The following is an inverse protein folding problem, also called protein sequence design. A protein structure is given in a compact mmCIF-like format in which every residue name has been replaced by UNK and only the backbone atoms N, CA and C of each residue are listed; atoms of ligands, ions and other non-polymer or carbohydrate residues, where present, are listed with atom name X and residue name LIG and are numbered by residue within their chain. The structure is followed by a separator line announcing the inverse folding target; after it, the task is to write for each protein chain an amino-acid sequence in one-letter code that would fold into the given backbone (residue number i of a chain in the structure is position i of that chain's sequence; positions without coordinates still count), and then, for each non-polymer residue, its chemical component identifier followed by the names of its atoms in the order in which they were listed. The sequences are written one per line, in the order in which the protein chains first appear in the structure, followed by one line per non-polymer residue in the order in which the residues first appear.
data_IF_207190542457
#
_entry.id   IF_207190542457
#
_cell.length_a   1.000
_cell.length_b   1.000
_cell.length_c   1.000
_cell.angle_alpha   90.00
_cell.angle_beta   90.00
_cell.angle_gamma   90.00
#
_symmetry.space_group_name_H-M   'P 1'
#
loop_
_entity.id
_entity.type
_entity.pdbx_description
1 polymer ?
#
# COMPACT_ATOMS: atom_id res chain seq x y z
N UNK A 1 -14.49 22.30 9.50
CA UNK A 1 -16.18 21.44 9.22
C UNK A 1 -16.13 20.05 9.31
N UNK A 2 -17.26 19.77 9.82
CA UNK A 2 -17.11 18.68 10.57
C UNK A 2 -18.12 18.22 9.25
N UNK A 3 -17.32 17.06 8.62
CA UNK A 3 -17.91 16.11 7.79
C UNK A 3 -18.77 15.17 8.33
N UNK A 4 -20.40 15.25 8.53
CA UNK A 4 -21.36 14.56 9.06
C UNK A 4 -20.83 13.59 8.29
N UNK A 5 -20.86 12.18 9.13
CA UNK A 5 -21.39 10.65 8.81
C UNK A 5 -22.47 10.77 8.16
N UNK A 6 -22.24 9.99 6.42
CA UNK A 6 -23.67 8.97 5.85
C UNK A 6 -23.98 8.30 6.82
N UNK A 7 -24.92 8.48 7.94
CA UNK A 7 -24.91 7.12 9.30
C UNK A 7 -25.39 5.80 8.28
N UNK A 8 -25.67 6.39 7.10
CA UNK A 8 -25.77 4.47 6.21
C UNK A 8 -24.73 3.91 6.06
N UNK A 9 -23.60 4.66 6.01
CA UNK A 9 -22.58 4.03 5.93
C UNK A 9 -21.79 3.37 6.86
N UNK A 10 -21.76 3.96 8.02
CA UNK A 10 -21.69 3.22 9.36
C UNK A 10 -22.38 2.01 9.83
N UNK A 11 -23.61 2.58 9.47
CA UNK A 11 -24.81 1.18 9.92
C UNK A 11 -24.56 -0.19 9.21
N UNK A 12 -24.15 0.33 7.31
CA UNK A 12 -23.53 -0.99 6.85
C UNK A 12 -21.98 -1.05 7.32
N UNK A 13 -21.45 -0.93 7.15
CA UNK A 13 -20.03 -0.99 7.73
C UNK A 13 -20.18 -1.95 9.36
N UNK A 14 -20.76 -1.59 10.31
CA UNK A 14 -20.70 -2.55 11.64
C UNK A 14 -21.16 -3.65 11.36
N UNK A 15 -22.40 -3.49 10.29
CA UNK A 15 -23.33 -5.01 9.85
C UNK A 15 -22.42 -6.01 9.37
N UNK A 16 -21.19 -5.54 8.10
CA UNK A 16 -20.35 -5.79 7.35
C UNK A 16 -19.50 -6.34 8.35
N UNK A 17 -18.90 -5.83 9.09
CA UNK A 17 -17.62 -6.12 9.84
C UNK A 17 -18.18 -7.33 10.91
N UNK A 18 -19.61 -7.23 11.41
CA UNK A 18 -20.13 -7.99 12.78
C UNK A 18 -20.20 -9.61 11.81
N UNK A 19 -20.37 -9.50 10.19
CA UNK A 19 -20.47 -10.65 9.10
C UNK A 19 -19.18 -11.46 9.38
N UNK A 20 -18.08 -10.11 9.12
CA UNK A 20 -17.01 -10.73 9.24
C UNK A 20 -15.66 -11.72 10.40
N UNK A 21 -16.58 -10.90 10.71
CA UNK A 21 -15.87 -11.33 12.53
C UNK A 21 -16.60 -12.84 12.92
N UNK A 22 -17.80 -12.90 12.53
CA UNK A 22 -18.67 -14.42 12.97
C UNK A 22 -17.88 -15.38 12.10
N UNK A 23 -17.24 -15.37 11.30
CA UNK A 23 -16.49 -16.40 10.52
C UNK A 23 -17.50 -17.56 9.43
N UNK A 24 -18.21 -16.36 8.75
CA UNK A 24 -19.39 -17.50 8.23
C UNK A 24 -18.99 -17.44 6.80
N UNK A 25 -18.54 -18.70 6.45
CA UNK A 25 -17.74 -19.15 5.50
C UNK A 25 -18.32 -18.18 3.59
N UNK A 26 -19.64 -19.11 3.78
CA UNK A 26 -20.38 -18.39 2.82
C UNK A 26 -20.55 -16.92 2.39
N UNK A 27 -20.42 -15.68 3.33
CA UNK A 27 -20.71 -14.72 2.95
C UNK A 27 -19.61 -14.08 3.00
N UNK A 28 -18.08 -14.35 3.88
CA UNK A 28 -16.85 -14.08 3.76
C UNK A 28 -16.21 -13.16 2.66
N UNK A 29 -16.39 -13.62 1.25
CA UNK A 29 -16.24 -13.40 0.08
C UNK A 29 -16.66 -12.07 0.40
N UNK A 30 -18.28 -12.47 -0.18
CA UNK A 30 -19.11 -10.69 -0.49
C UNK A 30 -19.04 -9.95 0.89
N UNK A 31 -19.35 -10.20 1.95
CA UNK A 31 -18.51 -9.12 2.55
C UNK A 31 -17.45 -8.27 2.70
N UNK A 32 -16.68 -9.29 2.24
CA UNK A 32 -15.38 -8.04 2.45
C UNK A 32 -14.88 -7.64 0.77
N UNK A 33 -15.65 -7.89 -0.52
CA UNK A 33 -15.93 -7.02 -1.13
C UNK A 33 -16.69 -5.85 -1.09
N UNK A 34 -17.98 -6.08 -0.56
CA UNK A 34 -18.70 -4.67 0.21
C UNK A 34 -18.06 -4.15 1.27
N UNK A 35 -17.52 -4.49 1.86
CA UNK A 35 -16.32 -3.84 3.04
C UNK A 35 -15.41 -3.14 2.55
N UNK A 36 -14.91 -3.48 1.49
CA UNK A 36 -13.73 -2.44 0.98
C UNK A 36 -14.21 -1.51 0.21
N UNK A 37 -15.60 -1.19 -0.64
CA UNK A 37 -15.96 0.20 -1.43
C UNK A 37 -16.84 0.47 -0.19
N UNK A 38 -17.49 0.04 0.93
CA UNK A 38 -17.92 1.14 1.81
C UNK A 38 -16.67 2.10 2.43
N UNK A 39 -15.53 1.54 2.26
CA UNK A 39 -14.57 2.16 3.17
C UNK A 39 -13.67 3.50 2.23
N UNK A 40 -14.74 3.68 0.82
CA UNK A 40 -14.26 4.78 0.46
C UNK A 40 -15.67 5.74 0.81
N UNK A 41 -16.23 5.64 2.06
CA UNK A 41 -17.20 6.23 2.32
C UNK A 41 -16.11 7.36 2.93
N UNK A 42 -16.43 8.77 3.04
CA UNK A 42 -16.04 10.10 3.59
C UNK A 42 -15.47 10.04 5.67
N UNK A 43 -16.20 8.94 6.24
CA UNK A 43 -16.43 9.37 7.31
C UNK A 43 -16.27 7.59 8.18
N UNK A 44 -14.95 7.25 8.83
CA UNK A 44 -14.94 6.08 9.22
C UNK A 44 -14.08 5.68 10.49
N UNK A 45 -14.37 6.88 11.16
CA UNK A 45 -13.55 6.69 12.35
C UNK A 45 -13.90 5.94 13.51
N UNK A 46 -15.53 5.80 13.19
CA UNK A 46 -15.80 4.90 14.68
C UNK A 46 -15.61 3.55 14.19
N UNK A 47 -15.09 3.33 12.95
CA UNK A 47 -14.71 1.63 12.47
C UNK A 47 -13.89 1.30 11.48
N UNK A 48 -12.88 2.29 11.68
CA UNK A 48 -11.34 1.87 10.56
C UNK A 48 -10.62 1.10 11.48
N UNK A 49 -10.27 1.03 13.00
CA UNK A 49 -9.71 0.28 13.49
C UNK A 49 -10.04 -1.15 13.14
N UNK A 50 -11.36 -1.62 13.49
CA UNK A 50 -11.85 -2.89 13.34
C UNK A 50 -12.12 -3.53 11.35
N UNK A 51 -11.87 -2.22 10.84
CA UNK A 51 -12.23 -2.49 9.25
C UNK A 51 -10.42 -3.22 9.01
N UNK A 52 -9.36 -1.75 9.83
CA UNK A 52 -7.86 -2.77 9.76
C UNK A 52 -7.82 -3.93 10.04
N UNK A 53 -8.50 -4.22 11.27
CA UNK A 53 -7.68 -5.73 11.90
C UNK A 53 -8.37 -6.74 10.95
N UNK A 54 -9.60 -6.50 10.21
CA UNK A 54 -10.33 -7.46 9.46
C UNK A 54 -9.86 -8.08 7.83
N UNK A 55 -8.92 -6.95 7.57
CA UNK A 55 -8.27 -6.26 6.40
C UNK A 55 -6.83 -6.85 6.50
N UNK A 56 -6.23 -6.99 7.94
CA UNK A 56 -4.90 -7.51 7.83
C UNK A 56 -4.77 -8.93 7.68
N UNK A 57 -6.01 -9.39 8.71
CA UNK A 57 -6.29 -11.12 8.69
C UNK A 57 -6.35 -11.42 7.27
N UNK A 58 -7.14 -10.69 6.69
CA UNK A 58 -7.26 -11.37 4.67
C UNK A 58 -6.15 -11.20 3.84
N UNK A 59 -4.76 -10.64 4.42
CA UNK A 59 -3.99 -10.38 3.20
C UNK A 59 -3.14 -11.69 3.44
N UNK A 60 -3.45 -12.53 5.03
CA UNK A 60 -2.83 -13.35 5.07
C UNK A 60 -3.58 -14.67 4.84
N UNK A 61 -4.89 -14.14 3.83
CA UNK A 61 -5.26 -15.64 3.59
C UNK A 61 -5.09 -16.53 2.09
N UNK A 62 -5.09 -17.76 2.53
CA UNK A 62 -5.05 -18.98 0.75
C UNK A 62 -6.09 -18.10 -0.13
N UNK A 63 -6.87 -17.78 -0.16
CA UNK A 63 -7.80 -17.30 -0.71
C UNK A 63 -7.09 -15.98 -1.80
N UNK A 64 -6.56 -15.79 -2.96
CA UNK A 64 -6.35 -14.66 -3.97
C UNK A 64 -7.14 -13.56 -4.04
N UNK A 65 -8.38 -14.01 -3.91
CA UNK A 65 -9.15 -12.88 -4.49
C UNK A 65 -9.81 -11.84 -2.89
N UNK A 66 -9.67 -12.55 -1.63
CA UNK A 66 -9.48 -12.03 -0.35
C UNK A 66 -8.24 -11.14 -0.28
N UNK A 67 -7.35 -11.65 -0.38
CA UNK A 67 -6.06 -11.08 -0.20
C UNK A 67 -6.14 -9.48 -1.33
N UNK A 68 -6.49 -10.12 -2.33
CA UNK A 68 -6.49 -8.84 -3.46
C UNK A 68 -7.73 -8.05 -2.83
N UNK A 69 -8.89 -8.16 -2.33
CA UNK A 69 -9.68 -7.13 -1.91
C UNK A 69 -9.08 -6.66 -0.62
N UNK A 70 -8.35 -7.52 -0.11
CA UNK A 70 -7.43 -6.95 1.23
C UNK A 70 -6.60 -5.70 1.01
N UNK A 71 -5.63 -5.99 -0.11
CA UNK A 71 -4.89 -5.14 -0.86
C UNK A 71 -5.48 -3.82 -1.12
N UNK A 72 -6.76 -3.90 -1.98
CA UNK A 72 -7.73 -2.79 -2.09
C UNK A 72 -8.04 -2.17 -1.03
N UNK A 73 -8.72 -2.73 0.33
CA UNK A 73 -9.10 -1.79 1.03
C UNK A 73 -7.92 -1.23 1.82
N UNK A 74 -6.61 -2.13 2.23
CA UNK A 74 -5.85 -1.20 2.26
C UNK A 74 -5.15 -0.33 1.76
N UNK A 75 -4.92 0.02 0.60
CA UNK A 75 -4.62 1.24 -0.27
C UNK A 75 -5.62 2.20 0.02
N UNK A 76 -7.06 2.24 0.26
CA UNK A 76 -8.01 3.30 1.49
C UNK A 76 -7.53 3.42 2.55
N UNK A 77 -7.43 2.70 3.76
CA UNK A 77 -6.91 2.49 4.95
C UNK A 77 -5.72 3.36 4.95
N UNK A 78 -4.46 3.04 4.36
CA UNK A 78 -3.50 3.93 4.24
C UNK A 78 -3.01 5.58 3.94
N UNK A 79 -4.60 5.57 4.00
CA UNK A 79 -4.39 7.34 3.39
C UNK A 79 -4.81 8.19 4.97
N UNK A 80 -5.32 7.06 5.65
CA UNK A 80 -5.87 8.18 6.72
C UNK A 80 -4.49 7.31 8.15
N UNK A 81 -3.85 8.60 8.25
CA UNK A 81 -3.11 9.36 9.36
C UNK A 81 -3.01 8.66 10.72
N UNK A 82 -4.31 8.20 11.07
CA UNK A 82 -4.35 7.74 12.63
C UNK A 82 -4.31 6.19 12.32
N UNK A 83 -4.47 5.25 11.18
CA UNK A 83 -4.27 3.81 11.19
C UNK A 83 -2.64 3.80 11.00
N UNK A 84 -1.76 4.72 10.67
CA UNK A 84 -0.51 4.50 10.28
C UNK A 84 0.65 3.51 10.97
N UNK A 85 0.41 4.02 12.33
CA UNK A 85 1.24 2.72 12.96
C UNK A 85 0.85 1.10 12.88
N UNK A 86 -0.69 0.77 12.55
CA UNK A 86 -1.61 -0.16 12.40
C UNK A 86 -0.82 -1.06 10.82
N UNK A 87 -0.70 0.25 9.52
CA UNK A 87 -0.34 -0.30 8.72
C UNK A 87 1.06 -0.46 8.38
N UNK A 88 2.28 0.35 9.09
CA UNK A 88 3.53 0.29 9.44
C UNK A 88 3.91 -1.21 9.93
N UNK A 89 3.16 -1.89 10.26
CA UNK A 89 3.33 -2.99 11.19
C UNK A 89 3.11 -3.97 10.02
N UNK A 90 2.40 -4.09 8.95
CA UNK A 90 1.93 -4.91 8.16
C UNK A 90 3.29 -4.97 7.02
N UNK A 91 4.05 -3.98 7.05
CA UNK A 91 5.44 -3.76 6.23
C UNK A 91 6.22 -4.78 5.82
N UNK A 92 6.57 -5.69 6.72
CA UNK A 92 7.05 -6.92 6.18
C UNK A 92 6.33 -8.17 5.47
N UNK A 93 5.04 -8.16 5.94
CA UNK A 93 3.90 -9.25 5.33
C UNK A 93 3.71 -8.63 3.75
N UNK A 94 4.04 -7.19 3.34
CA UNK A 94 3.87 -6.38 2.16
C UNK A 94 4.68 -6.45 1.39
N UNK A 95 6.39 -6.73 1.91
CA UNK A 95 7.61 -7.13 1.05
C UNK A 95 7.42 -8.27 0.68
N UNK A 96 6.64 -8.85 1.60
CA UNK A 96 7.35 -10.90 1.00
C UNK A 96 6.24 -10.59 -0.31
N UNK A 97 4.68 -10.02 -0.05
CA UNK A 97 4.03 -10.43 -1.15
C UNK A 97 4.26 -10.18 -2.51
N UNK A 98 5.19 -9.03 -2.08
CA UNK A 98 5.64 -8.29 -3.56
C UNK A 98 6.82 -8.86 -4.25
N UNK A 99 7.22 -10.54 -3.93
CA UNK A 99 8.17 -11.53 -4.19
C UNK A 99 7.44 -12.21 -5.85
N UNK A 100 6.21 -12.56 -5.75
CA UNK A 100 5.42 -13.22 -6.59
C UNK A 100 4.11 -13.05 -7.37
N UNK A 101 4.24 -11.65 -7.07
CA UNK A 101 2.78 -11.01 -7.16
C UNK A 101 2.78 -10.31 -8.59
N UNK A 102 1.50 -10.57 -9.12
CA UNK A 102 1.35 -10.01 -10.47
C UNK A 102 0.94 -8.12 -10.72
N UNK A 103 1.35 -7.78 -11.69
CA UNK A 103 1.56 -6.16 -11.64
C UNK A 103 0.36 -5.22 -10.92
N UNK A 104 -0.87 -6.38 -10.67
CA UNK A 104 -1.77 -5.43 -10.64
C UNK A 104 -1.98 -5.16 -8.82
N UNK A 105 -1.53 -6.20 -7.91
CA UNK A 105 -1.06 -6.90 -6.74
C UNK A 105 0.16 -5.98 -6.44
N UNK A 106 1.54 -5.97 -7.18
CA UNK A 106 2.68 -5.33 -7.10
C UNK A 106 1.89 -3.50 -7.13
N UNK A 107 0.61 -3.24 -7.77
CA UNK A 107 0.67 -1.43 -8.05
C UNK A 107 -0.18 -1.01 -6.60
N UNK A 108 -1.14 -1.79 -6.31
CA UNK A 108 -1.55 -2.15 -5.07
C UNK A 108 -0.32 -1.52 -4.11
N UNK A 109 0.52 -2.97 -3.55
CA UNK A 109 1.04 -2.71 -2.40
C UNK A 109 2.29 -1.48 -2.59
N UNK A 110 2.55 -1.30 -3.54
CA UNK A 110 3.50 0.41 -3.90
C UNK A 110 2.77 1.62 -3.61
N UNK A 111 1.55 1.35 -3.61
CA UNK A 111 0.62 2.76 -3.59
C UNK A 111 0.20 2.57 -2.16
N UNK A 112 -0.05 1.52 -0.89
CA UNK A 112 0.30 0.99 0.31
C UNK A 112 1.52 2.31 0.63
N UNK A 113 2.52 1.69 0.49
CA UNK A 113 3.74 2.54 0.44
C UNK A 113 3.60 4.27 0.43
N UNK A 114 3.42 4.17 -0.24
CA UNK A 114 3.65 5.47 -1.25
C UNK A 114 2.33 6.32 -0.02
N UNK A 115 1.40 6.49 0.13
CA UNK A 115 0.10 6.54 1.06
C UNK A 115 1.32 6.57 2.30
N UNK A 116 1.59 5.73 3.05
CA UNK A 116 2.63 5.70 4.15
C UNK A 116 3.36 6.45 4.05
N UNK A 117 4.25 6.77 3.15
CA UNK A 117 5.31 8.00 2.52
C UNK A 117 4.97 9.64 2.51
N UNK A 118 3.69 9.57 2.05
CA UNK A 118 3.45 11.30 1.79
C UNK A 118 2.90 11.72 3.40
N UNK A 119 2.98 11.42 4.29
CA UNK A 119 3.18 11.89 5.89
C UNK A 119 4.70 12.28 6.01
N UNK A 120 5.16 13.26 5.54
CA UNK A 120 6.34 13.64 5.28
C UNK A 120 7.28 13.96 6.74
N UNK A 121 6.13 13.77 7.88
CA UNK A 121 6.95 13.60 9.67
C UNK A 121 7.72 12.37 9.79
N UNK A 122 7.31 11.35 9.09
CA UNK A 122 7.97 9.95 9.66
C UNK A 122 9.28 9.40 8.34
N UNK A 123 10.28 9.47 9.33
CA UNK A 123 11.72 9.09 8.65
C UNK A 123 11.35 7.42 8.63
N UNK A 124 11.98 7.54 7.12
CA UNK A 124 11.68 5.94 6.66
C UNK A 124 12.81 5.43 7.71
N UNK A 125 13.21 3.97 8.36
CA UNK A 125 13.94 3.47 9.46
C UNK A 125 15.09 3.02 8.02
N UNK A 126 16.35 3.14 9.00
CA UNK A 126 17.35 3.18 7.33
C UNK A 126 17.28 1.21 6.93
N UNK A 127 16.95 0.41 8.15
CA UNK A 127 16.78 -1.10 7.25
C UNK A 127 15.62 -0.91 6.25
N UNK A 128 14.38 -0.51 6.76
CA UNK A 128 13.23 -0.41 5.86
C UNK A 128 13.42 0.02 4.64
N UNK A 129 13.81 1.44 4.50
CA UNK A 129 14.55 1.96 3.36
C UNK A 129 15.40 0.84 2.27
N UNK A 130 16.07 0.52 2.56
CA UNK A 130 17.41 -0.66 2.29
C UNK A 130 16.17 -1.40 1.62
N UNK A 131 15.48 -2.55 2.46
CA UNK A 131 14.90 -3.56 2.03
C UNK A 131 13.74 -2.61 0.54
N UNK A 132 13.41 -1.54 0.95
CA UNK A 132 12.55 -0.94 -0.49
C UNK A 132 13.26 -1.14 -1.51
N UNK A 133 14.65 -0.49 -1.45
CA UNK A 133 15.03 0.17 -2.51
C UNK A 133 16.15 -0.95 -2.91
N UNK A 134 16.06 -2.38 -2.12
CA UNK A 134 16.36 -3.44 -2.36
C UNK A 134 14.76 -4.33 -3.44
N UNK A 135 13.65 -4.46 -3.13
CA UNK A 135 12.98 -4.58 -3.91
C UNK A 135 12.28 -4.07 -5.01
N UNK A 136 12.62 -2.68 -4.98
CA UNK A 136 11.72 -1.66 -6.18
C UNK A 136 12.71 -1.57 -7.14
N UNK A 137 14.31 -2.10 -7.07
CA UNK A 137 15.42 -2.41 -8.16
C UNK A 137 14.75 -3.28 -9.74
N UNK A 138 14.05 -4.81 -9.50
CA UNK A 138 13.92 -5.37 -10.53
C UNK A 138 12.45 -4.58 -11.38
N UNK A 139 11.66 -3.47 -9.98
CA UNK A 139 10.23 -3.44 -10.53
C UNK A 139 10.64 -1.79 -11.68
N UNK A 140 11.28 -1.17 -11.29
CA UNK A 140 11.65 -0.33 -12.32
C UNK A 140 11.65 -0.06 -13.74
N UNK A 141 12.26 -1.73 -13.79
CA UNK A 141 12.76 -2.32 -15.29
C UNK A 141 11.11 -3.53 -16.00
N UNK A 142 10.47 -3.22 -15.41
CA UNK A 142 8.93 -4.20 -15.31
C UNK A 142 8.33 -3.01 -16.76
N UNK A 143 7.88 -4.45 -17.94
CA UNK A 143 7.24 -3.96 -19.04
C UNK A 143 5.67 -3.10 -18.30
N UNK A 144 5.33 -3.36 -17.34
CA UNK A 144 4.02 -2.64 -16.63
C UNK A 144 4.63 -1.26 -16.53
N UNK A 145 3.58 -0.18 -17.02
CA UNK A 145 4.27 1.16 -17.08
C UNK A 145 3.22 1.24 -15.82
N UNK A 146 2.56 1.13 -15.23
CA UNK A 146 1.77 1.52 -14.14
C UNK A 146 2.84 1.03 -12.84
N UNK A 147 3.08 0.07 -12.93
CA UNK A 147 3.95 -0.65 -11.99
C UNK A 147 5.04 0.05 -11.44
N UNK A 148 5.79 0.44 -13.01
CA UNK A 148 7.17 1.06 -13.15
C UNK A 148 6.93 2.56 -12.49
N UNK A 149 6.25 2.97 -12.82
CA UNK A 149 6.01 4.73 -12.75
C UNK A 149 5.87 5.15 -10.47
N UNK A 150 4.98 3.81 -10.46
CA UNK A 150 4.59 4.10 -9.01
C UNK A 150 6.04 3.21 -8.06
N UNK A 151 7.17 2.28 -8.63
CA UNK A 151 8.33 1.71 -8.40
C UNK A 151 9.31 3.18 -8.39
N UNK A 152 9.37 3.98 -9.47
CA UNK A 152 10.19 5.01 -9.85
C UNK A 152 9.50 6.36 -8.85
N UNK A 153 8.68 6.67 -8.54
CA UNK A 153 8.01 7.25 -7.44
C UNK A 153 8.22 6.90 -5.86
N UNK A 154 8.28 5.66 -5.80
CA UNK A 154 8.57 5.08 -4.37
C UNK A 154 9.79 5.46 -4.02
N UNK A 155 10.68 5.17 -5.13
CA UNK A 155 12.17 5.04 -4.94
C UNK A 155 12.89 6.59 -4.93
N UNK A 156 12.32 7.29 -5.43
CA UNK A 156 12.61 8.67 -5.01
C UNK A 156 12.05 8.87 -3.56
N UNK A 157 10.72 9.16 -2.93
CA UNK A 157 10.22 9.36 -1.60
C UNK A 157 11.37 8.50 -0.76
N UNK A 158 12.03 7.14 -1.16
CA UNK A 158 12.64 6.40 -0.04
C UNK A 158 14.04 7.20 -0.28
N UNK A 159 14.36 8.00 -1.09
CA UNK A 159 15.69 8.20 -1.01
C UNK A 159 16.03 10.50 -0.43
N UNK A 160 14.37 10.80 -0.45
CA UNK A 160 14.18 11.52 0.26
C UNK A 160 14.29 11.56 1.94
N UNK A 161 13.67 11.03 2.19
CA UNK A 161 13.07 10.58 3.44
C UNK A 161 14.46 9.74 4.50
N UNK A 162 14.96 9.46 4.24
CA UNK A 162 16.14 8.29 4.64
C UNK A 162 17.00 9.22 5.62
N UNK A 163 16.86 8.92 6.96
CA UNK A 163 17.82 9.26 7.53
C UNK A 163 19.55 9.52 7.58
N UNK A 164 20.35 10.57 8.03
CA UNK A 164 21.97 10.54 6.80
C UNK A 164 22.75 9.28 7.32
N UNK A 165 22.59 8.80 8.32
CA UNK A 165 22.80 7.26 8.34
C UNK A 165 22.87 6.32 7.34
N UNK A 166 21.76 6.05 6.60
CA UNK A 166 21.02 5.51 5.49
C UNK A 166 21.63 5.74 4.18
N UNK A 167 21.90 6.61 4.12
CA UNK A 167 22.42 7.87 2.66
C UNK A 167 23.12 7.16 1.93
N UNK A 168 24.54 6.48 2.76
CA UNK A 168 25.25 6.21 2.32
C UNK A 168 25.55 4.44 1.75
N UNK A 169 24.44 3.77 2.49
CA UNK A 169 24.46 2.36 1.95
C UNK A 169 23.26 2.63 0.63
N UNK A 170 22.36 3.48 1.00
CA UNK A 170 21.58 3.49 0.12
C UNK A 170 22.24 4.24 -1.75
N UNK A 171 23.30 4.83 -1.54
CA UNK A 171 23.75 5.56 -2.58
C UNK A 171 24.32 4.25 -3.87
N UNK A 172 24.55 2.66 -3.00
CA UNK A 172 25.05 1.84 -3.99
C UNK A 172 23.84 0.95 -4.81
N UNK A 173 22.66 1.40 -3.82
CA UNK A 173 21.23 1.05 -4.49
C UNK A 173 21.05 2.14 -5.76
N UNK A 174 21.09 3.36 -5.53
CA UNK A 174 20.44 4.30 -6.38
C UNK A 174 21.90 3.99 -7.61
N UNK A 175 22.84 3.82 -7.31
CA UNK A 175 23.97 4.33 -8.51
C UNK A 175 23.91 2.68 -9.71
N UNK A 176 23.35 1.97 -8.59
CA UNK A 176 22.77 0.67 -10.22
C UNK A 176 21.61 0.63 -10.54
N UNK A 177 20.67 1.48 -10.41
CA UNK A 177 19.52 2.21 -10.61
C UNK A 177 19.36 3.02 -11.40
N UNK A 178 20.01 3.90 -11.39
CA UNK A 178 20.41 5.39 -12.17
C UNK A 178 20.70 4.85 -13.96
N UNK A 179 21.38 3.83 -14.14
CA UNK A 179 21.05 3.17 -15.70
C UNK A 179 19.71 3.40 -16.01
N UNK A 180 18.75 2.11 -15.56
CA UNK A 180 17.71 2.24 -16.03
C UNK A 180 16.81 3.37 -15.67
N UNK A 181 16.89 4.36 -14.83
CA UNK A 181 16.08 5.22 -14.65
C UNK A 181 16.38 6.48 -16.02
N UNK A 182 17.99 6.65 -16.18
CA UNK A 182 18.13 7.66 -17.24
C UNK A 182 17.48 7.37 -18.65
N UNK A 183 17.82 6.29 -19.11
CA UNK A 183 17.09 5.47 -19.89
C UNK A 183 15.81 5.67 -20.32
N UNK A 184 15.07 5.39 -19.08
CA UNK A 184 13.51 6.09 -18.93
C UNK A 184 12.82 7.10 -18.82
N UNK A 185 13.84 8.31 -18.55
CA UNK A 185 14.00 9.43 -18.67
C UNK A 185 14.03 9.92 -20.21
N UNK A 186 14.50 9.16 -21.42
CA UNK A 186 14.33 9.48 -22.49
C UNK A 186 13.55 8.14 -23.11
N UNK A 187 12.86 7.75 -22.75
CA UNK A 187 11.95 6.62 -23.41
C UNK A 187 10.69 7.84 -23.88
N UNK A 188 10.23 7.24 -24.81
CA UNK A 188 8.77 8.01 -25.70
C UNK A 188 7.48 8.21 -24.25
N UNK A 189 7.79 7.41 -23.60
CA UNK A 189 6.36 7.35 -22.56
C UNK A 189 6.79 8.24 -21.55
N UNK A 190 5.39 9.12 -21.88
CA UNK A 190 5.30 11.08 -21.58
C UNK A 190 4.92 10.60 -20.09
N UNK A 191 4.64 9.79 -19.32
CA UNK A 191 4.25 9.46 -18.09
C UNK A 191 5.24 9.53 -17.04
N UNK A 192 6.53 9.04 -17.74
CA UNK A 192 7.74 8.86 -17.00
C UNK A 192 8.91 9.61 -16.49
N UNK A 193 8.66 10.68 -17.51
CA UNK A 193 9.86 11.75 -17.81
C UNK A 193 9.74 13.15 -17.41
N UNK A 194 8.57 13.00 -16.21
CA UNK A 194 7.54 14.33 -15.69
C UNK A 194 8.73 14.59 -14.17
#
# INVERSE_FOLDING_TARGET
MHRTSNPLCSCIALRLLGLLSSQKPRWDLPALAFIVEVLECPDMREWSDSALEIISRNLQSKSREKRYLALRGLVVLSKDPSLAEGIRSLTQSLLALLQDADGEVVALILSVFLNELQDRAILVSSPTALQLAEVLRPLIDQDNSHVQLLSIHLFREVMELVMDTGKKPLKKHVSKSLLPLFIHCHDENWQVAK
#
